data_IF_664073866167
#
_entry.id   IF_664073866167
#
_cell.length_a   1.000
_cell.length_b   1.000
_cell.length_c   1.000
_cell.angle_alpha   90.00
_cell.angle_beta   90.00
_cell.angle_gamma   90.00
#
_symmetry.space_group_name_H-M   'P 1'
#
loop_
_entity.id
_entity.type
_entity.pdbx_description
1 polymer ?
#
# COMPACT_ATOMS: atom_id res chain seq x y z
N UNK A 1 10.90 3.97 17.93
CA UNK A 1 11.04 4.39 16.56
C UNK A 1 10.06 4.05 15.50
N UNK A 2 9.63 2.48 15.45
CA UNK A 2 8.83 2.17 14.80
C UNK A 2 7.33 2.11 14.64
N UNK A 3 7.23 2.16 16.12
CA UNK A 3 5.58 2.25 16.25
C UNK A 3 5.56 4.09 16.03
N UNK A 4 5.85 5.23 16.15
CA UNK A 4 6.11 6.18 16.07
C UNK A 4 6.12 6.04 14.09
N UNK A 5 6.93 5.42 13.53
CA UNK A 5 6.39 5.70 12.21
C UNK A 5 5.22 5.24 11.53
N UNK A 6 5.23 4.29 12.29
CA UNK A 6 3.32 3.29 11.62
C UNK A 6 2.15 4.32 12.06
N UNK A 7 2.59 5.07 13.15
CA UNK A 7 1.62 6.30 13.89
C UNK A 7 1.62 7.51 12.56
N UNK A 8 2.70 7.91 12.10
CA UNK A 8 2.79 9.04 11.48
C UNK A 8 2.43 9.04 9.83
N UNK A 9 2.59 7.48 9.74
CA UNK A 9 2.08 6.92 8.37
C UNK A 9 0.38 7.06 8.31
N UNK A 10 0.10 6.08 9.57
CA UNK A 10 -1.58 6.36 9.41
C UNK A 10 -2.07 7.60 9.75
N UNK A 11 -1.63 8.68 10.49
CA UNK A 11 -2.03 9.76 10.41
C UNK A 11 -2.29 10.63 8.60
N UNK A 12 -0.98 10.42 8.01
CA UNK A 12 -0.45 10.70 6.80
C UNK A 12 -1.84 10.45 6.01
N UNK A 13 -2.13 8.78 5.96
CA UNK A 13 -3.17 8.20 5.47
C UNK A 13 -4.61 8.79 5.77
N UNK A 14 -4.87 9.19 6.59
CA UNK A 14 -5.92 9.87 6.88
C UNK A 14 -6.27 11.41 6.39
N UNK A 15 -5.16 12.29 6.62
CA UNK A 15 -4.66 13.37 6.10
C UNK A 15 -5.54 13.66 4.70
N UNK A 16 -4.73 12.46 3.61
CA UNK A 16 -4.78 12.54 2.18
C UNK A 16 -6.05 12.11 1.85
N UNK A 17 -6.74 11.01 2.24
CA UNK A 17 -8.13 10.98 2.60
C UNK A 17 -9.42 11.76 2.95
N UNK A 18 -9.13 13.01 4.25
CA UNK A 18 -10.11 14.16 4.41
C UNK A 18 -9.76 15.00 3.62
N UNK A 19 -8.33 15.14 3.02
CA UNK A 19 -8.53 16.10 1.68
C UNK A 19 -8.82 16.19 0.59
N UNK A 20 -9.13 14.29 -0.03
CA UNK A 20 -9.68 14.31 -0.83
C UNK A 20 -11.24 14.09 -0.76
N UNK A 21 -12.10 13.50 0.03
CA UNK A 21 -13.13 13.46 0.55
C UNK A 21 -13.81 15.18 0.79
N UNK A 22 -13.12 15.58 1.83
CA UNK A 22 -13.80 16.81 2.85
C UNK A 22 -13.22 18.50 2.02
N UNK A 23 -11.94 18.14 1.39
CA UNK A 23 -11.54 19.45 0.72
C UNK A 23 -11.42 19.54 -0.53
N UNK A 24 -11.17 18.87 -1.56
CA UNK A 24 -11.02 18.73 -3.02
C UNK A 24 -12.80 18.57 -3.68
N UNK A 25 -13.60 17.96 -2.73
CA UNK A 25 -14.49 17.92 -3.33
C UNK A 25 -15.52 19.03 -3.19
N UNK A 26 -15.06 20.37 -2.24
CA UNK A 26 -15.83 21.51 -2.28
C UNK A 26 -14.72 22.58 -2.91
N UNK A 27 -13.56 22.62 -3.51
CA UNK A 27 -12.99 23.13 -3.91
C UNK A 27 -12.36 22.39 -5.72
N UNK A 28 -13.37 22.59 -6.51
CA UNK A 28 -13.49 22.58 -7.88
C UNK A 28 -12.56 23.38 -8.63
N UNK A 29 -11.79 23.53 -9.62
CA UNK A 29 -11.44 24.53 -9.93
C UNK A 29 -12.02 25.18 -10.86
N UNK A 30 -12.19 26.47 -11.27
CA UNK A 30 -13.59 26.68 -12.50
C UNK A 30 -12.80 26.15 -13.82
N UNK A 31 -11.94 25.80 -14.04
CA UNK A 31 -11.10 25.73 -15.05
C UNK A 31 -11.17 24.45 -15.49
N UNK A 32 -11.64 23.55 -13.96
CA UNK A 32 -11.33 21.88 -14.27
C UNK A 32 -10.17 21.31 -14.09
N UNK A 33 -9.10 22.01 -13.84
CA UNK A 33 -7.88 21.66 -13.94
C UNK A 33 -7.25 21.76 -12.73
N UNK A 34 -7.45 19.96 -12.05
CA UNK A 34 -6.56 19.81 -10.93
C UNK A 34 -4.84 20.62 -10.30
N UNK A 35 -4.43 20.74 -9.66
CA UNK A 35 -2.79 20.83 -9.51
C UNK A 35 -2.77 19.30 -9.61
N UNK A 36 -1.96 18.75 -9.96
CA UNK A 36 -1.58 17.39 -10.59
C UNK A 36 -1.59 16.89 -8.45
N UNK A 37 -0.77 17.23 -8.00
CA UNK A 37 -1.02 16.78 -6.17
C UNK A 37 -2.09 16.94 -5.60
N UNK A 38 -3.43 17.38 -5.90
CA UNK A 38 -4.21 17.71 -5.43
C UNK A 38 -5.62 16.91 -6.40
N UNK A 39 -4.84 16.04 -7.49
CA UNK A 39 -6.33 14.98 -8.22
C UNK A 39 -6.27 14.62 -7.42
N UNK A 40 -7.81 13.56 -7.30
CA UNK A 40 -8.25 12.85 -6.63
C UNK A 40 -7.79 11.53 -6.26
N UNK A 41 -7.11 11.02 -7.27
CA UNK A 41 -6.63 9.72 -7.96
C UNK A 41 -5.19 9.73 -7.42
N UNK A 42 -4.58 10.93 -6.94
CA UNK A 42 -3.11 11.12 -6.59
C UNK A 42 -3.28 11.17 -4.52
N UNK A 43 -4.39 12.21 -4.58
CA UNK A 43 -4.67 11.75 -2.77
C UNK A 43 -4.93 10.73 -2.30
N UNK A 44 -5.93 9.81 -2.93
CA UNK A 44 -6.40 8.43 -3.03
C UNK A 44 -4.99 7.30 -2.80
N UNK A 45 -3.90 7.26 -3.91
CA UNK A 45 -2.83 6.89 -3.88
C UNK A 45 -1.93 7.09 -2.99
N UNK A 46 -2.05 7.89 -2.77
CA UNK A 46 -1.03 8.84 -1.46
C UNK A 46 -1.61 8.10 -0.27
N UNK A 47 -3.02 8.14 -0.29
CA UNK A 47 -3.68 7.73 1.58
C UNK A 47 -3.30 6.05 1.91
N UNK A 48 -3.52 5.72 0.19
CA UNK A 48 -3.43 4.03 0.27
C UNK A 48 -1.71 3.29 0.39
N UNK A 49 -0.95 3.95 -0.18
CA UNK A 49 0.52 3.65 -0.16
C UNK A 49 0.94 4.30 1.39
N UNK A 50 0.64 5.18 2.39
CA UNK A 50 0.94 5.31 3.31
C UNK A 50 0.21 4.61 4.40
N UNK A 51 -0.85 4.03 4.35
CA UNK A 51 -1.54 2.70 4.65
C UNK A 51 -0.93 1.76 4.79
N UNK A 52 -0.88 1.36 3.21
CA UNK A 52 0.38 -0.25 3.08
C UNK A 52 1.57 -0.02 3.69
N UNK A 53 2.35 1.07 3.42
CA UNK A 53 3.39 1.30 4.31
C UNK A 53 3.20 0.98 5.93
N UNK A 54 2.29 1.51 6.79
CA UNK A 54 2.20 1.36 7.92
C UNK A 54 2.02 -0.19 8.43
N UNK A 55 0.83 -0.65 7.37
CA UNK A 55 0.44 -2.23 7.89
C UNK A 55 1.83 -3.08 7.20
N UNK A 56 2.87 -2.76 6.56
CA UNK A 56 4.02 -3.39 6.61
C UNK A 56 5.11 -3.39 7.59
N UNK A 57 5.15 -2.09 8.22
CA UNK A 57 5.90 -2.40 9.36
C UNK A 57 5.33 -2.87 10.72
N UNK A 58 4.12 -2.49 10.73
CA UNK A 58 3.20 -3.83 11.68
C UNK A 58 3.37 -4.86 11.90
N UNK A 59 3.56 -5.62 10.45
CA UNK A 59 3.48 -6.69 10.22
C UNK A 59 5.17 -7.58 10.68
N UNK A 60 5.79 -6.44 10.21
CA UNK A 60 7.52 -6.93 10.61
C UNK A 60 7.86 -6.52 12.23
N UNK A 61 6.66 -6.20 13.08
CA UNK A 61 6.83 -6.19 14.37
C UNK A 61 6.59 -7.52 14.86
N UNK A 62 5.24 -8.09 14.11
CA UNK A 62 4.09 -8.98 14.45
C UNK A 62 4.93 -10.07 14.36
N UNK A 63 5.54 -10.61 13.29
CA UNK A 63 6.07 -11.69 12.72
C UNK A 63 6.73 -12.65 14.47
N UNK A 64 8.17 -11.55 14.65
CA UNK A 64 8.37 -12.64 16.38
C UNK A 64 7.54 -13.27 17.09
N UNK A 65 5.98 -12.23 17.06
CA UNK A 65 5.63 -12.66 18.07
C UNK A 65 4.75 -13.86 18.07
N UNK A 66 4.83 -14.97 17.19
CA UNK A 66 5.13 -15.88 16.90
C UNK A 66 3.00 -16.76 16.84
N UNK A 67 3.17 -15.47 15.42
CA UNK A 67 1.57 -15.93 14.60
C UNK A 67 1.80 -17.09 13.97
N UNK A 68 0.17 -17.48 14.01
CA UNK A 68 0.12 -18.76 12.83
C UNK A 68 0.40 -18.04 11.46
N UNK A 69 0.93 -19.11 11.05
CA UNK A 69 1.41 -18.96 9.29
C UNK A 69 -0.12 -18.38 8.51
N UNK A 70 -0.72 -18.94 8.75
CA UNK A 70 -2.28 -18.70 7.82
C UNK A 70 -2.81 -17.23 8.13
N UNK A 71 -2.26 -16.63 9.49
CA UNK A 71 -2.48 -14.91 9.82
C UNK A 71 -1.99 -13.89 9.41
N UNK A 72 -0.04 -14.45 9.11
CA UNK A 72 0.55 -13.60 8.20
C UNK A 72 0.46 -13.49 6.99
N UNK A 73 -0.21 -14.96 6.10
CA UNK A 73 -0.46 -14.69 4.89
C UNK A 73 -1.52 -13.64 4.51
N UNK A 74 -3.03 -13.71 5.73
CA UNK A 74 -3.98 -13.16 4.78
C UNK A 74 -3.30 -11.40 5.24
N UNK A 75 -2.78 -11.41 6.57
CA UNK A 75 -1.85 -9.61 6.63
C UNK A 75 -1.37 -9.27 5.47
N UNK A 76 -0.25 -10.04 4.84
CA UNK A 76 0.69 -9.81 3.73
C UNK A 76 -0.36 -9.98 2.81
N UNK A 77 -1.29 -10.47 2.28
CA UNK A 77 -1.88 -10.19 0.58
C UNK A 77 -3.03 -9.27 0.77
N UNK A 78 -3.40 -8.86 2.11
CA UNK A 78 -4.20 -7.69 2.34
C UNK A 78 -3.22 -6.27 1.99
N UNK A 79 -2.15 -6.25 2.32
CA UNK A 79 -0.96 -5.24 1.86
C UNK A 79 -0.63 -5.16 0.56
N UNK A 80 -0.45 -6.63 0.03
CA UNK A 80 -0.25 -6.73 -1.73
C UNK A 80 -1.27 -5.83 -2.18
N UNK A 81 -2.45 -5.99 -1.61
CA UNK A 81 -3.99 -5.40 -2.59
C UNK A 81 -3.92 -4.02 -2.41
N UNK A 82 -3.85 -3.16 -1.17
CA UNK A 82 -3.20 -1.96 -1.35
C UNK A 82 -2.25 -1.28 -2.01
N UNK A 83 -0.85 -2.02 -2.37
CA UNK A 83 -0.16 -1.39 -3.08
C UNK A 83 -0.17 -1.66 -4.66
N UNK A 84 -1.26 -2.62 -4.73
CA UNK A 84 -1.68 -2.93 -6.16
C UNK A 84 -3.04 -2.10 -6.47
N UNK A 85 -3.73 -1.14 -5.46
CA UNK A 85 -4.59 -0.24 -5.95
C UNK A 85 -3.51 1.20 -6.22
N UNK A 86 -3.32 1.63 -5.46
CA UNK A 86 -2.04 2.32 -5.45
C UNK A 86 -1.07 2.68 -6.62
N UNK A 87 -0.70 1.40 -7.40
CA UNK A 87 0.10 1.57 -8.23
C UNK A 87 -1.13 1.41 -9.78
N UNK A 88 -2.19 0.99 -9.91
CA UNK A 88 -2.93 1.02 -10.74
C UNK A 88 -3.54 2.69 -10.49
N UNK A 89 -3.33 3.49 -9.19
CA UNK A 89 -4.15 4.84 -9.13
C UNK A 89 -2.63 5.74 -10.09
N UNK A 90 -1.68 5.16 -10.04
CA UNK A 90 -0.59 5.81 -10.46
C UNK A 90 -0.75 5.84 -11.97
N UNK A 91 -1.11 4.74 -12.20
CA UNK A 91 -0.48 4.67 -13.68
C UNK A 91 -1.58 5.00 -14.74
N UNK A 92 -2.88 5.45 -13.96
CA UNK A 92 -4.29 6.19 -14.88
C UNK A 92 -3.45 7.79 -14.46
N UNK A 93 -2.54 8.36 -14.32
CA UNK A 93 -2.25 9.43 -14.14
C UNK A 93 -1.06 9.76 -15.33
N UNK A 94 -0.45 8.70 -15.70
CA UNK A 94 0.98 8.87 -16.35
C UNK A 94 0.66 9.12 -17.61
N UNK A 95 -0.39 9.20 -18.14
CA UNK A 95 -0.58 10.23 -19.46
C UNK A 95 0.03 11.45 -19.42
N UNK A 96 0.44 12.27 -18.74
CA UNK A 96 0.84 13.82 -19.01
C UNK A 96 2.87 13.87 -18.50
N UNK A 97 2.96 14.88 -18.30
CA UNK A 97 4.61 15.58 -17.88
C UNK A 97 4.85 15.12 -16.64
N UNK A 98 4.49 14.62 -15.72
CA UNK A 98 4.99 14.29 -14.29
C UNK A 98 5.61 12.73 -14.49
N UNK A 99 6.80 12.64 -15.69
CA UNK A 99 7.27 11.44 -15.43
C UNK A 99 8.73 10.63 -14.85
N UNK A 100 9.11 11.53 -14.23
CA UNK A 100 10.33 10.92 -13.53
C UNK A 100 10.41 10.79 -12.31
N UNK A 101 9.64 11.68 -10.94
CA UNK A 101 9.33 11.06 -9.45
C UNK A 101 8.11 10.35 -9.43
N UNK A 102 7.60 9.78 -10.68
CA UNK A 102 6.43 8.44 -10.32
C UNK A 102 7.15 7.34 -11.12
N UNK A 103 8.45 7.46 -11.64
CA UNK A 103 9.17 6.41 -12.25
C UNK A 103 9.59 5.50 -10.69
N UNK A 104 10.44 6.27 -9.70
CA UNK A 104 11.10 5.61 -8.62
C UNK A 104 10.12 5.28 -7.71
N UNK A 105 9.03 6.18 -7.60
CA UNK A 105 7.66 5.56 -6.60
C UNK A 105 6.93 4.30 -7.16
N UNK A 106 6.84 4.44 -8.52
CA UNK A 106 6.37 3.16 -9.15
C UNK A 106 7.51 1.84 -8.81
N UNK A 107 8.66 1.93 -9.50
CA UNK A 107 9.76 1.22 -9.04
C UNK A 107 9.39 0.57 -7.53
N UNK A 108 9.46 1.45 -6.50
CA UNK A 108 9.43 1.04 -4.99
C UNK A 108 7.95 0.31 -4.81
N UNK A 109 6.57 0.59 -4.98
CA UNK A 109 5.60 0.23 -5.37
C UNK A 109 5.92 -1.26 -5.55
N UNK A 110 6.33 -1.72 -6.74
CA UNK A 110 5.89 -2.83 -7.99
C UNK A 110 7.22 -3.96 -7.30
N UNK A 111 8.68 -3.16 -6.90
CA UNK A 111 9.37 -4.09 -5.65
C UNK A 111 8.91 -4.82 -3.93
N UNK A 112 7.83 -3.49 -3.82
CA UNK A 112 7.34 -3.59 -2.32
C UNK A 112 6.14 -4.77 -2.72
N UNK A 113 5.71 -4.78 -3.61
CA UNK A 113 3.95 -5.60 -3.83
C UNK A 113 5.10 -7.43 -3.98
N UNK A 114 6.02 -7.44 -4.97
CA UNK A 114 6.78 -8.40 -5.22
C UNK A 114 7.22 -9.15 -3.88
N UNK A 115 8.21 -8.58 -3.34
CA UNK A 115 8.93 -8.56 -2.19
C UNK A 115 7.55 -9.28 -0.93
N UNK A 116 6.80 -9.06 -0.82
CA UNK A 116 5.33 -8.98 -0.21
C UNK A 116 4.70 -10.27 -0.46
N UNK A 117 4.63 -10.27 -2.09
CA UNK A 117 3.89 -11.51 -2.47
C UNK A 117 4.83 -12.28 -2.53
N UNK A 118 5.86 -12.56 -2.42
CA UNK A 118 7.08 -13.73 -2.08
C UNK A 118 7.20 -14.29 -0.68
N UNK A 119 6.79 -13.02 0.39
CA UNK A 119 6.75 -13.52 1.62
C UNK A 119 5.80 -14.83 1.90
N UNK A 120 4.50 -13.69 1.29
CA UNK A 120 3.05 -14.03 1.61
C UNK A 120 3.39 -15.74 0.67
N UNK A 121 3.76 -16.38 0.15
CA UNK A 121 3.96 -17.69 -0.42
C UNK A 121 4.97 -18.59 0.62
N UNK A 122 6.06 -18.03 1.06
CA UNK A 122 6.96 -18.56 1.94
C UNK A 122 6.33 -19.09 3.33
N UNK A 123 5.31 -18.25 3.75
CA UNK A 123 4.44 -18.28 4.48
C UNK A 123 3.20 -19.77 4.43
N UNK A 124 2.49 -19.13 3.04
CA UNK A 124 1.73 -20.04 3.04
C UNK A 124 2.14 -21.90 2.63
N UNK A 125 3.44 -21.90 1.94
CA UNK A 125 4.32 -22.81 1.59
C UNK A 125 4.30 -23.77 3.63
N UNK A 126 4.51 -22.88 4.48
CA UNK A 126 4.25 -23.02 5.77
C UNK A 126 3.31 -23.73 6.22
N UNK A 127 2.29 -23.14 5.83
CA UNK A 127 0.93 -22.85 6.36
C UNK A 127 1.15 -24.46 5.78
N UNK A 128 0.95 -25.04 4.57
CA UNK A 128 0.56 -26.05 3.87
C UNK A 128 1.20 -27.43 4.65
N UNK A 129 2.62 -27.35 4.65
CA UNK A 129 3.40 -28.02 5.58
C UNK A 129 2.97 -28.67 6.82
N UNK A 130 2.62 -27.55 7.65
CA UNK A 130 1.81 -27.38 9.19
C UNK A 130 0.72 -28.21 9.07
N UNK A 131 -0.24 -28.78 8.07
CA UNK A 131 -1.29 -29.05 7.83
C UNK A 131 -1.16 -30.69 6.75
N UNK A 132 -0.23 -30.60 6.95
CA UNK A 132 0.38 -32.38 6.29
C UNK A 132 -0.14 -32.42 4.45
N UNK A 133 -0.24 -31.27 4.06
CA UNK A 133 -0.34 -30.50 2.61
C UNK A 133 1.27 -30.71 1.90
N UNK A 134 1.94 -31.09 1.83
CA UNK A 134 3.09 -31.27 1.44
C UNK A 134 3.39 -30.67 -0.18
N UNK A 135 2.27 -31.41 -0.90
CA UNK A 135 2.11 -31.31 -2.26
C UNK A 135 1.91 -29.89 -2.90
N UNK A 136 1.50 -28.97 -1.96
CA UNK A 136 1.05 -27.65 -1.61
C UNK A 136 1.34 -26.54 -1.39
N UNK A 137 3.07 -26.69 -0.34
CA UNK A 137 4.26 -26.11 0.00
C UNK A 137 5.00 -26.05 -0.99
#
# INVERSE_FOLDING_TARGET
MLMTAIAYLCQAAGVYHYVCDQIASKWRPASGDWAPDLAPEMLTMLSKLALADAQRIAIRITIPQKKSSSLVVKLLLGVVEEYDLALRLLQAQSAGEVTEMTADLQLYIRNSHLYLTACAKCYLAKDHHQHDRNGLA
#
